data_IF_879285451270
#
_entry.id   IF_879285451270
#
_cell.length_a   1.000
_cell.length_b   1.000
_cell.length_c   1.000
_cell.angle_alpha   90.00
_cell.angle_beta   90.00
_cell.angle_gamma   90.00
#
_symmetry.space_group_name_H-M   'P 1'
#
loop_
_entity.id
_entity.type
_entity.pdbx_description
1 polymer ?
#
# COMPACT_ATOMS: atom_id res chain seq x y z
N UNK A 1 6.55 4.70 -3.91
CA UNK A 1 6.74 5.24 -2.80
C UNK A 1 7.75 6.68 -2.41
N UNK A 2 7.66 7.24 -2.12
CA UNK A 2 8.54 8.78 -2.00
C UNK A 2 8.49 9.19 -0.73
N UNK A 3 9.75 9.09 0.17
CA UNK A 3 10.06 9.70 1.21
C UNK A 3 11.11 11.27 1.31
N UNK A 4 11.29 11.67 2.44
CA UNK A 4 12.38 12.89 2.28
C UNK A 4 13.54 12.29 2.29
N UNK A 5 14.51 12.98 1.76
CA UNK A 5 16.07 12.31 1.80
C UNK A 5 16.82 12.60 3.32
N UNK A 6 15.96 13.64 4.12
CA UNK A 6 16.46 14.06 5.24
C UNK A 6 16.45 12.60 6.43
N UNK A 7 15.14 11.90 6.02
CA UNK A 7 15.32 10.40 6.74
C UNK A 7 15.68 9.64 5.73
N UNK A 8 17.12 9.65 6.32
CA UNK A 8 18.15 8.54 6.26
C UNK A 8 17.70 6.79 6.49
N UNK A 9 16.57 6.47 7.25
CA UNK A 9 16.21 5.35 7.22
C UNK A 9 15.04 5.35 7.86
N UNK A 10 13.73 4.45 6.92
CA UNK A 10 12.38 4.31 7.13
C UNK A 10 12.01 3.20 6.95
N UNK A 11 10.76 2.47 7.43
CA UNK A 11 10.63 0.91 7.23
C UNK A 11 8.72 1.41 6.95
N UNK A 12 7.93 0.63 6.33
CA UNK A 12 7.04 0.42 6.23
C UNK A 12 6.13 -0.97 6.23
N UNK A 13 5.25 -0.88 6.19
CA UNK A 13 4.29 -2.80 5.86
C UNK A 13 2.98 -1.51 4.50
N UNK A 14 3.46 -2.27 3.65
CA UNK A 14 2.50 -2.17 2.06
C UNK A 14 1.31 -3.26 2.27
N UNK A 15 0.02 -2.96 2.05
CA UNK A 15 -0.80 -3.55 2.06
C UNK A 15 -1.82 -3.77 0.96
N UNK A 16 -1.57 -4.13 -0.02
CA UNK A 16 -2.58 -4.18 -1.44
C UNK A 16 -3.60 -5.17 -1.48
N UNK A 17 -5.21 -4.79 -1.28
CA UNK A 17 -6.15 -5.73 -1.95
C UNK A 17 -7.24 -5.32 -2.68
N UNK A 18 -7.63 -6.33 -3.04
CA UNK A 18 -8.53 -6.21 -4.23
C UNK A 18 -10.28 -5.32 -3.30
N UNK A 19 -10.51 -4.43 -3.61
CA UNK A 19 -11.80 -3.46 -2.78
C UNK A 19 -13.29 -4.56 -3.24
N UNK A 20 -13.66 -5.33 -2.70
CA UNK A 20 -14.90 -6.07 -3.00
C UNK A 20 -15.72 -5.02 -2.35
N UNK A 21 -17.64 -4.91 -2.76
CA UNK A 21 -18.52 -4.62 -2.08
C UNK A 21 -18.45 -5.43 -0.46
N UNK A 22 -17.99 -6.49 0.02
CA UNK A 22 -17.67 -6.96 0.95
C UNK A 22 -17.40 -5.82 2.13
N UNK A 23 -17.76 -5.78 3.49
CA UNK A 23 -16.76 -5.28 4.88
C UNK A 23 -15.29 -5.92 4.57
N UNK A 24 -14.84 -7.23 3.85
CA UNK A 24 -13.63 -7.63 3.65
C UNK A 24 -13.04 -7.43 2.55
N UNK A 25 -11.46 -7.19 2.64
CA UNK A 25 -11.25 -7.28 1.31
C UNK A 25 -10.08 -8.50 1.10
N UNK A 26 -9.78 -8.77 -0.10
CA UNK A 26 -8.91 -10.28 -0.48
C UNK A 26 -7.65 -9.87 -0.70
N UNK A 27 -6.64 -10.18 0.40
CA UNK A 27 -5.76 -9.42 0.14
C UNK A 27 -4.67 -9.82 -1.44
N UNK A 28 -4.06 -8.61 -1.69
CA UNK A 28 -3.44 -9.45 -2.92
C UNK A 28 -1.97 -9.67 -2.76
N UNK A 29 -1.28 -8.77 -1.91
CA UNK A 29 -0.01 -8.75 -1.46
C UNK A 29 -0.06 -8.35 -0.09
N UNK A 30 1.02 -8.09 0.94
CA UNK A 30 1.71 -8.06 2.10
C UNK A 30 3.49 -7.55 1.83
N UNK A 31 3.85 -6.68 1.89
CA UNK A 31 5.19 -6.36 1.81
C UNK A 31 5.60 -5.67 3.11
N UNK A 32 6.20 -5.59 4.02
CA UNK A 32 7.18 -5.49 4.95
C UNK A 32 8.85 -4.80 4.51
N UNK A 33 9.05 -4.06 4.42
CA UNK A 33 10.50 -3.33 4.11
C UNK A 33 10.80 -2.64 5.21
N UNK A 34 12.29 -2.03 4.83
CA UNK A 34 13.25 -0.99 4.96
C UNK A 34 14.03 -0.35 3.99
N UNK A 35 14.06 0.73 4.35
CA UNK A 35 15.00 1.52 3.04
C UNK A 35 15.79 2.65 3.82
N UNK A 36 17.04 2.47 3.29
CA UNK A 36 18.04 4.09 3.57
C UNK A 36 17.56 5.36 2.06
N UNK A 37 16.92 4.60 1.11
CA UNK A 37 16.89 5.21 -0.13
C UNK A 37 15.18 6.22 0.00
N UNK A 38 15.28 7.65 -0.32
CA UNK A 38 14.26 8.19 -0.29
C UNK A 38 13.19 7.79 -1.43
N UNK A 39 13.30 6.84 -2.11
CA UNK A 39 12.25 6.39 -3.32
C UNK A 39 12.29 4.42 -2.92
N UNK A 40 11.07 4.19 -2.30
CA UNK A 40 10.70 2.61 -2.43
C UNK A 40 9.79 2.29 -3.80
N UNK A 41 10.23 1.35 -4.81
CA UNK A 41 9.25 0.59 -5.46
C UNK A 41 9.28 -0.59 -5.09
N UNK A 42 8.09 -0.98 -5.19
CA UNK A 42 7.39 -2.46 -5.06
C UNK A 42 6.59 -2.63 -6.08
N UNK A 43 6.58 -3.92 -6.47
CA UNK A 43 5.81 -4.56 -7.76
C UNK A 43 5.09 -5.62 -7.17
N UNK A 44 3.74 -5.78 -7.44
CA UNK A 44 2.76 -7.08 -7.23
C UNK A 44 2.32 -6.88 -8.77
N UNK A 45 1.97 -8.25 -8.70
CA UNK A 45 1.05 -9.18 -9.69
C UNK A 45 -0.46 -9.73 -9.33
N UNK A 46 -1.34 -8.57 -9.66
CA UNK A 46 -2.56 -8.96 -9.40
C UNK A 46 -3.21 -9.83 -10.53
N UNK A 47 -4.23 -10.92 -10.30
CA UNK A 47 -5.10 -12.03 -11.05
C UNK A 47 -6.18 -11.50 -10.61
N UNK A 48 -7.39 -10.47 -11.18
CA UNK A 48 -8.31 -10.27 -10.89
C UNK A 48 -9.18 -11.70 -11.12
N UNK A 49 -9.86 -12.02 -10.26
CA UNK A 49 -11.12 -13.45 -10.51
C UNK A 49 -12.36 -12.71 -11.20
N UNK A 50 -12.24 -12.45 -12.74
CA UNK A 50 -13.26 -11.82 -12.98
C UNK A 50 -13.15 -10.52 -13.93
N UNK A 51 -14.02 -9.85 -14.63
CA UNK A 51 -14.25 -8.97 -15.58
C UNK A 51 -13.45 -7.47 -15.24
N UNK A 52 -13.66 -7.33 -14.05
CA UNK A 52 -12.97 -5.89 -13.27
C UNK A 52 -12.91 -6.55 -11.43
N UNK A 53 -11.74 -6.18 -11.30
CA UNK A 53 -11.33 -5.93 -9.62
C UNK A 53 -10.65 -4.16 -9.67
N UNK A 54 -11.39 -4.02 -8.49
CA UNK A 54 -10.42 -2.41 -8.46
C UNK A 54 -9.43 -2.82 -6.94
N UNK A 55 -8.46 -2.56 -7.17
CA UNK A 55 -7.27 -2.27 -6.04
C UNK A 55 -7.16 -1.20 -5.15
N UNK A 56 -6.84 -1.07 -3.69
CA UNK A 56 -6.50 -0.46 -3.11
C UNK A 56 -5.10 -0.96 -2.30
N UNK A 57 -4.70 0.38 -1.14
CA UNK A 57 -3.49 0.04 -0.83
C UNK A 57 -3.64 0.74 0.63
N UNK A 58 -3.07 -0.04 1.41
CA UNK A 58 -2.37 0.79 3.34
C UNK A 58 -1.16 0.11 3.13
N UNK A 59 -0.80 1.45 3.85
CA UNK A 59 0.60 1.78 3.87
C UNK A 59 0.61 2.11 5.31
N UNK A 60 1.88 1.57 6.34
CA UNK A 60 1.85 1.87 7.94
C UNK A 60 3.48 2.21 7.37
N UNK A 61 3.66 3.18 7.64
CA UNK A 61 5.26 3.67 7.55
C UNK A 61 5.61 4.79 8.61
N UNK A 62 7.14 4.97 8.79
CA UNK A 62 7.71 5.91 9.67
C UNK A 62 8.69 6.92 9.04
N UNK A 63 8.13 7.22 7.88
CA UNK A 63 8.44 8.20 6.63
C UNK A 63 8.45 9.58 6.98
N UNK A 64 8.73 10.07 8.52
CA UNK A 64 8.21 10.96 9.37
C UNK A 64 9.60 11.53 10.11
N UNK A 65 9.77 12.80 10.41
CA UNK A 65 10.85 13.48 10.73
C UNK A 65 10.48 13.17 13.03
N UNK A 66 9.78 12.38 13.00
CA UNK A 66 9.45 11.76 14.22
C UNK A 66 9.92 10.66 14.70
N UNK A 67 9.83 10.00 13.69
CA UNK A 67 10.06 8.48 13.82
C UNK A 67 8.47 7.72 13.98
N UNK A 68 7.37 8.26 14.18
CA UNK A 68 6.10 8.27 14.49
C UNK A 68 5.70 7.09 13.51
N UNK A 69 4.76 5.81 13.55
CA UNK A 69 4.34 5.39 12.87
C UNK A 69 2.91 6.06 12.01
N UNK A 70 2.66 6.00 10.68
CA UNK A 70 1.52 6.98 10.80
C UNK A 70 0.89 5.67 9.56
N UNK A 71 -0.82 6.05 9.33
CA UNK A 71 -1.83 4.95 8.74
C UNK A 71 -1.70 5.70 7.54
N UNK A 72 -1.43 5.41 6.44
CA UNK A 72 -1.94 6.37 4.73
C UNK A 72 -3.11 4.92 4.25
N UNK A 73 -4.03 5.50 4.06
CA UNK A 73 -5.22 4.74 3.22
C UNK A 73 -4.95 5.56 1.50
N UNK A 74 -5.04 4.45 0.75
CA UNK A 74 -5.18 4.78 -0.52
C UNK A 74 -6.21 5.55 -1.20
N UNK A 75 -6.18 6.92 -1.47
CA UNK A 75 -7.51 8.01 -1.73
C UNK A 75 -8.21 7.07 -2.90
N UNK A 76 -8.06 6.43 -3.75
CA UNK A 76 -8.79 5.88 -4.80
C UNK A 76 -8.45 4.36 -5.24
N UNK A 77 -9.20 3.95 -5.95
CA UNK A 77 -8.72 2.81 -6.37
C UNK A 77 -8.11 2.38 -7.99
N UNK A 78 -7.29 1.14 -8.24
CA UNK A 78 -6.98 1.28 -9.26
C UNK A 78 -8.02 0.32 -10.32
N UNK A 79 -8.59 0.67 -11.04
CA UNK A 79 -9.37 0.09 -12.06
C UNK A 79 -8.35 -1.31 -12.97
N UNK A 80 -8.85 -2.31 -12.64
CA UNK A 80 -7.79 -3.38 -13.83
C UNK A 80 -9.03 -4.79 -14.47
N UNK A 81 -9.73 -4.16 -15.59
CA UNK A 81 -11.20 -4.31 -16.48
C UNK A 81 -10.31 -5.52 -17.22
N UNK A 82 -9.34 -6.46 -16.97
CA UNK A 82 -9.09 -7.21 -17.91
C UNK A 82 -8.60 -9.09 -16.95
N UNK A 83 -8.86 -9.94 -17.72
CA UNK A 83 -8.41 -11.17 -17.81
C UNK A 83 -6.71 -11.24 -17.47
N UNK A 84 -6.08 -11.96 -16.66
CA UNK A 84 -4.83 -12.09 -16.77
C UNK A 84 -3.77 -11.66 -15.68
N UNK A 85 -2.59 -12.03 -15.85
CA UNK A 85 -1.31 -10.69 -14.22
C UNK A 85 -1.32 -9.31 -15.16
N UNK A 86 -1.58 -9.10 -14.07
CA UNK A 86 -0.91 -7.38 -14.45
C UNK A 86 0.02 -6.50 -13.52
N UNK A 87 0.36 -5.58 -14.01
CA UNK A 87 1.17 -4.48 -13.07
C UNK A 87 0.35 -3.58 -11.96
N UNK A 88 0.05 -3.46 -11.62
CA UNK A 88 -0.42 -2.38 -10.87
C UNK A 88 0.26 -1.38 -9.70
N UNK A 89 0.39 -0.09 -10.18
CA UNK A 89 1.23 1.04 -10.09
C UNK A 89 0.83 2.01 -9.02
N UNK A 90 0.68 2.19 -7.83
CA UNK A 90 0.71 3.04 -7.14
C UNK A 90 1.26 4.21 -6.56
N UNK A 91 1.20 5.25 -6.83
CA UNK A 91 2.22 6.93 -6.27
C UNK A 91 1.74 7.20 -4.62
N UNK A 92 2.77 7.05 -4.16
CA UNK A 92 2.69 7.06 -2.73
C UNK A 92 3.44 8.15 -2.48
N UNK A 93 2.92 9.40 -1.67
CA UNK A 93 3.55 9.83 -1.43
C UNK A 93 3.70 9.89 0.17
N UNK A 94 5.01 9.35 1.00
CA UNK A 94 4.68 9.07 2.31
C UNK A 94 5.33 9.77 3.34
N UNK A 95 5.86 11.02 2.97
CA UNK A 95 6.76 11.78 3.57
C UNK A 95 5.73 12.76 4.51
N UNK A 96 5.38 12.36 6.13
CA UNK A 96 4.48 13.32 6.87
C UNK A 96 3.19 12.64 6.64
N UNK A 97 2.90 11.92 5.51
CA UNK A 97 1.57 11.18 5.85
C UNK A 97 1.06 10.77 5.71
N UNK A 98 -0.03 10.62 6.40
CA UNK A 98 -1.23 9.39 7.08
C UNK A 98 -1.58 10.07 8.55
N UNK A 99 -2.56 9.35 9.44
CA UNK A 99 -3.04 9.73 10.66
C UNK A 99 -2.01 9.26 11.22
N UNK A 100 -1.75 9.70 12.41
CA UNK A 100 -0.64 8.94 13.65
C UNK A 100 -1.43 7.87 14.27
N UNK A 101 -1.45 6.52 13.25
CA UNK A 101 -1.87 5.54 13.96
C UNK A 101 -1.29 4.39 13.15
N UNK A 102 -1.37 3.17 13.97
CA UNK A 102 -1.39 2.18 12.61
C UNK A 102 -2.85 1.85 11.97
N UNK A 103 -2.66 1.68 11.12
CA UNK A 103 -3.99 1.16 10.76
C UNK A 103 -4.53 -0.21 10.52
N UNK A 104 -5.50 -0.60 10.65
CA UNK A 104 -6.55 -1.90 10.94
C UNK A 104 -6.31 -2.72 10.02
N UNK A 105 -5.69 -3.78 9.80
CA UNK A 105 -5.41 -4.92 8.94
C UNK A 105 -6.30 -4.67 7.92
N UNK A 106 -6.87 -4.54 6.45
CA UNK A 106 -7.73 -4.48 5.93
C UNK A 106 -7.84 -5.99 5.47
N UNK A 107 -7.33 -7.18 5.57
CA UNK A 107 -7.54 -8.13 5.63
C UNK A 107 -7.73 -9.44 5.77
N UNK A 108 -8.88 -10.66 5.90
CA UNK A 108 -8.86 -11.96 6.37
C UNK A 108 -7.78 -12.62 5.39
N UNK A 109 -6.95 -13.39 6.18
CA UNK A 109 -6.17 -14.54 5.94
C UNK A 109 -7.32 -15.56 5.93
N UNK A 110 -7.82 -16.48 5.04
CA UNK A 110 -8.08 -17.98 4.86
C UNK A 110 -7.54 -18.72 5.04
#
# INVERSE_FOLDING_TARGET
MHCDPAIKHWCGTLYVYEEDFSPTHDAVDTQKFCSSEYKKQIKFSAHPRGDMSLFAYILNHNCTVDGEIRCVKSPHTVDVSVFGERDVKFNIEAYQQGEVKECADPVQRR
#
